data_IF_334105028688
#
_entry.id   IF_334105028688
#
_cell.length_a   1.000
_cell.length_b   1.000
_cell.length_c   1.000
_cell.angle_alpha   90.00
_cell.angle_beta   90.00
_cell.angle_gamma   90.00
#
_symmetry.space_group_name_H-M   'P 1'
#
loop_
_entity.id
_entity.type
_entity.pdbx_description
1 polymer ?
#
# COMPACT_ATOMS: atom_id res chain seq x y z
N UNK A 1 -1.99 16.38 18.87
CA UNK A 1 -2.08 16.37 17.64
C UNK A 1 -3.89 15.89 17.49
N UNK A 2 -4.35 16.80 16.67
CA UNK A 2 -5.53 16.03 15.93
C UNK A 2 -5.91 14.48 15.51
N UNK A 3 -6.22 13.58 16.39
CA UNK A 3 -5.66 12.08 16.37
C UNK A 3 -6.32 11.66 14.71
N UNK A 4 -6.12 11.03 14.07
CA UNK A 4 -6.80 10.44 12.66
C UNK A 4 -7.81 9.71 13.21
N UNK A 5 -9.09 9.51 12.15
CA UNK A 5 -9.91 8.70 12.39
C UNK A 5 -9.37 7.31 11.65
N UNK A 6 -9.96 6.27 12.84
CA UNK A 6 -9.56 4.30 12.10
C UNK A 6 -9.34 4.54 10.97
N UNK A 7 -10.84 5.06 10.15
CA UNK A 7 -10.57 4.78 8.42
C UNK A 7 -10.53 6.11 8.12
N UNK A 8 -9.98 6.43 7.17
CA UNK A 8 -9.77 7.45 6.02
C UNK A 8 -10.44 7.21 4.69
N UNK A 9 -11.56 8.50 4.78
CA UNK A 9 -12.04 8.24 3.50
C UNK A 9 -11.94 9.93 2.30
N UNK A 10 -12.20 9.65 1.30
CA UNK A 10 -12.56 11.13 0.29
C UNK A 10 -12.47 12.43 1.14
N UNK A 11 -13.79 12.19 1.98
CA UNK A 11 -13.93 13.59 2.33
C UNK A 11 -13.43 13.83 4.51
N UNK A 12 -12.54 13.05 4.29
CA UNK A 12 -11.72 13.12 5.87
C UNK A 12 -10.98 14.28 5.87
N UNK A 13 -11.06 15.34 6.51
CA UNK A 13 -9.78 16.62 6.23
C UNK A 13 -8.51 16.43 6.75
N UNK A 14 -7.86 16.44 5.76
CA UNK A 14 -6.17 15.94 5.49
C UNK A 14 -5.82 17.41 6.43
N UNK A 15 -5.17 16.55 7.37
CA UNK A 15 -4.31 17.21 8.98
C UNK A 15 -2.84 16.55 8.43
N UNK A 16 -2.33 16.56 7.68
CA UNK A 16 -0.98 15.69 7.79
C UNK A 16 -0.06 16.07 8.91
N UNK A 17 1.09 15.26 10.21
CA UNK A 17 1.79 15.49 10.62
C UNK A 17 3.46 15.35 9.88
N UNK A 18 3.42 15.48 8.52
CA UNK A 18 4.86 14.98 8.44
C UNK A 18 4.92 15.74 7.24
N UNK A 19 6.16 16.43 7.33
CA UNK A 19 6.58 17.38 5.65
C UNK A 19 6.16 16.80 4.38
N UNK A 20 6.51 15.40 4.52
CA UNK A 20 6.17 14.74 2.96
C UNK A 20 4.43 14.67 2.53
N UNK A 21 3.61 14.75 3.90
CA UNK A 21 1.99 14.71 3.59
C UNK A 21 2.12 16.10 3.55
N UNK A 22 2.25 16.97 4.17
CA UNK A 22 2.03 18.51 3.98
C UNK A 22 2.19 18.92 2.25
N UNK A 23 3.46 18.24 2.12
CA UNK A 23 3.97 18.84 0.57
C UNK A 23 3.18 18.09 -0.34
N UNK A 24 2.54 17.04 -0.45
CA UNK A 24 1.57 15.81 -1.31
C UNK A 24 0.23 17.07 -1.05
N UNK A 25 -0.06 17.51 -0.01
CA UNK A 25 -1.78 18.46 0.07
C UNK A 25 -1.29 19.41 -0.52
N UNK A 26 -0.63 20.06 -0.46
CA UNK A 26 -0.05 21.38 -0.93
C UNK A 26 -0.13 21.39 -2.96
N UNK A 27 0.71 20.27 -3.22
CA UNK A 27 0.30 19.64 -5.04
C UNK A 27 -1.26 19.20 -5.01
N UNK A 28 -1.86 18.81 -4.09
CA UNK A 28 -3.48 18.47 -4.40
C UNK A 28 -3.70 19.56 -4.76
N UNK A 29 -3.56 20.98 -3.69
CA UNK A 29 -4.34 22.25 -4.08
C UNK A 29 -4.04 22.79 -5.35
N UNK A 30 -2.54 23.16 -5.83
CA UNK A 30 -2.37 23.39 -7.12
C UNK A 30 -2.14 22.73 -8.02
N UNK A 31 -2.75 21.25 -8.08
CA UNK A 31 -3.23 20.57 -9.20
C UNK A 31 -4.62 20.96 -9.18
N UNK A 32 -5.80 21.17 -8.42
CA UNK A 32 -7.08 21.79 -8.24
C UNK A 32 -6.85 23.41 -9.06
N UNK A 33 -6.10 23.97 -8.34
CA UNK A 33 -6.16 25.33 -8.75
C UNK A 33 -6.09 25.98 -10.27
N UNK A 34 -5.06 25.32 -10.34
CA UNK A 34 -4.30 24.86 -11.82
C UNK A 34 -5.66 24.42 -12.81
N UNK A 35 -6.18 23.33 -12.44
CA UNK A 35 -7.39 22.70 -13.32
C UNK A 35 -8.79 23.72 -13.26
N UNK A 36 -9.02 24.16 -11.81
CA UNK A 36 -10.29 25.39 -12.24
C UNK A 36 -9.59 26.13 -13.00
N UNK A 37 -8.54 26.93 -13.32
CA UNK A 37 -8.05 27.94 -14.23
C UNK A 37 -7.99 27.61 -15.78
N UNK A 38 -8.23 26.33 -16.08
CA UNK A 38 -8.22 25.52 -17.38
C UNK A 38 -7.20 25.61 -18.07
N UNK A 39 -5.61 25.61 -16.80
CA UNK A 39 -3.82 25.42 -17.56
C UNK A 39 -3.60 24.32 -17.44
N UNK A 40 -4.49 23.23 -16.77
CA UNK A 40 -4.19 21.94 -16.95
C UNK A 40 -5.82 20.88 -16.70
N UNK A 41 -5.50 19.40 -17.42
CA UNK A 41 -6.62 18.66 -17.28
C UNK A 41 -5.76 17.49 -16.08
N UNK A 42 -6.23 18.43 -14.44
CA UNK A 42 -5.60 17.90 -13.55
C UNK A 42 -5.88 16.48 -12.24
N UNK A 43 -5.64 15.34 -12.87
CA UNK A 43 -5.90 14.05 -11.48
C UNK A 43 -4.67 14.26 -10.54
N UNK A 44 -5.68 13.82 -9.05
CA UNK A 44 -4.40 13.29 -7.97
C UNK A 44 -5.25 12.14 -7.57
N UNK A 45 -3.90 10.79 -7.33
CA UNK A 45 -4.34 9.13 -6.70
C UNK A 45 -3.36 9.94 -5.63
N UNK A 46 -4.43 9.28 -4.65
CA UNK A 46 -3.81 9.43 -2.72
C UNK A 46 -3.81 7.33 -3.12
N UNK A 47 -2.49 7.18 -3.32
CA UNK A 47 -2.23 5.47 -3.15
C UNK A 47 -2.29 4.97 -2.14
N UNK A 48 -2.48 4.10 -1.87
CA UNK A 48 -2.30 3.05 -0.43
C UNK A 48 -0.99 2.73 -0.36
N UNK A 49 -0.15 2.13 0.68
CA UNK A 49 0.64 1.49 1.21
C UNK A 49 0.99 0.10 -0.10
N UNK A 50 2.20 0.55 -1.52
CA UNK A 50 2.11 -0.61 -2.14
C UNK A 50 3.06 -1.51 -2.06
N UNK A 51 2.44 -2.66 -1.62
CA UNK A 51 2.97 -4.06 -1.52
C UNK A 51 2.87 -5.16 -1.91
N UNK A 52 3.70 -6.21 -2.17
CA UNK A 52 4.83 -6.71 -2.10
C UNK A 52 5.74 -5.79 -3.06
N UNK A 53 6.60 -4.53 -2.80
CA UNK A 53 7.89 -4.32 -3.26
C UNK A 53 8.70 -4.85 -4.21
N UNK A 54 8.94 -4.96 -5.37
CA UNK A 54 10.12 -5.64 -5.24
C UNK A 54 11.88 -4.78 -5.30
N UNK A 55 12.67 -5.88 -5.60
CA UNK A 55 14.21 -5.03 -4.94
C UNK A 55 14.50 -4.90 -3.67
N UNK A 56 15.32 -4.17 -3.14
CA UNK A 56 16.02 -3.67 -1.33
C UNK A 56 14.75 -3.17 -0.98
N UNK A 57 14.85 -4.01 0.53
CA UNK A 57 14.12 -2.52 1.45
C UNK A 57 14.47 -1.23 1.43
N UNK A 58 13.96 -0.18 1.56
CA UNK A 58 14.37 0.98 1.81
C UNK A 58 14.54 1.47 3.12
N UNK A 59 14.70 2.92 3.22
CA UNK A 59 14.64 3.83 4.48
C UNK A 59 13.24 3.73 4.97
N UNK A 60 12.40 3.78 4.39
CA UNK A 60 10.73 3.83 4.79
C UNK A 60 10.48 3.62 6.02
N UNK A 61 9.24 3.89 7.27
CA UNK A 61 9.16 3.08 8.29
C UNK A 61 7.75 2.36 7.70
N UNK A 62 7.24 2.25 6.52
CA UNK A 62 6.41 1.11 5.76
C UNK A 62 7.05 0.48 4.93
N UNK A 63 8.48 -0.08 5.16
CA UNK A 63 9.52 -0.81 4.39
C UNK A 63 9.23 -2.50 4.90
N UNK A 64 8.84 -2.42 6.10
CA UNK A 64 8.76 -3.84 6.81
C UNK A 64 7.26 -4.65 6.09
N UNK A 65 6.39 -3.96 5.53
CA UNK A 65 4.97 -4.50 5.07
C UNK A 65 5.48 -5.92 3.54
N UNK A 66 6.18 -4.69 2.81
CA UNK A 66 7.11 -5.76 1.45
C UNK A 66 7.93 -6.74 2.47
N UNK A 67 8.82 -6.05 3.13
CA UNK A 67 9.96 -7.15 3.96
C UNK A 67 9.18 -8.27 4.43
N UNK A 68 8.24 -8.17 5.36
CA UNK A 68 7.92 -10.06 5.82
C UNK A 68 6.89 -10.55 5.20
N UNK A 69 7.62 -10.17 3.66
CA UNK A 69 6.57 -11.30 2.44
C UNK A 69 7.95 -11.53 1.43
N UNK A 70 8.78 -10.32 1.05
CA UNK A 70 9.24 -10.21 -0.19
C UNK A 70 11.21 -11.36 0.75
N UNK A 71 11.55 -10.91 1.80
CA UNK A 71 12.48 -11.49 2.25
C UNK A 71 12.24 -13.45 2.46
N UNK A 72 11.60 -13.14 2.97
CA UNK A 72 10.40 -15.12 3.01
C UNK A 72 10.91 -15.73 2.03
N UNK A 73 10.36 -15.27 0.81
CA UNK A 73 10.19 -15.81 -0.12
C UNK A 73 11.24 -15.96 -1.02
N UNK A 74 12.35 -15.44 -0.85
CA UNK A 74 13.64 -15.14 -1.19
C UNK A 74 14.58 -16.23 -0.23
N UNK A 75 14.21 -16.34 0.75
CA UNK A 75 14.81 -17.64 1.53
C UNK A 75 15.53 -16.85 2.57
N UNK A 76 15.43 -15.44 3.17
CA UNK A 76 16.14 -14.86 3.91
C UNK A 76 15.41 -14.19 5.12
N UNK A 77 15.69 -14.08 6.25
CA UNK A 77 15.17 -14.02 7.79
C UNK A 77 14.55 -12.55 7.70
N UNK A 78 13.25 -12.32 7.96
CA UNK A 78 12.81 -11.11 7.95
C UNK A 78 12.25 -10.64 9.35
N UNK A 79 12.19 -9.35 9.82
CA UNK A 79 11.96 -8.65 10.85
C UNK A 79 10.55 -8.07 10.68
N UNK A 80 9.84 -8.22 11.93
CA UNK A 80 8.56 -7.30 11.67
C UNK A 80 8.59 -6.79 12.98
N UNK A 81 8.81 -5.13 13.10
CA UNK A 81 9.02 -4.40 14.27
C UNK A 81 7.86 -3.84 14.80
N UNK A 82 6.79 -4.89 14.62
CA UNK A 82 5.29 -4.03 14.92
C UNK A 82 4.57 -5.16 15.73
N UNK A 83 3.24 -4.74 15.99
CA UNK A 83 2.42 -5.72 16.66
C UNK A 83 1.63 -6.46 15.23
N UNK A 84 1.64 -8.16 15.70
CA UNK A 84 0.75 -8.34 14.64
C UNK A 84 -0.65 -8.08 14.22
N UNK A 85 -1.00 -7.02 15.41
CA UNK A 85 -2.86 -6.60 15.44
C UNK A 85 -2.48 -5.34 14.84
N UNK A 86 -1.30 -4.45 14.14
CA UNK A 86 -1.24 -3.15 13.19
C UNK A 86 -2.33 -3.51 11.91
N UNK A 87 -3.01 -2.48 11.81
CA UNK A 87 -3.48 -2.81 9.96
C UNK A 87 -2.99 -1.50 9.76
N UNK A 88 -3.13 -1.95 8.82
CA UNK A 88 -3.08 -0.95 7.87
C UNK A 88 -3.40 -1.01 6.14
N UNK A 89 -3.97 -0.01 5.43
CA UNK A 89 -4.12 -0.07 3.89
C UNK A 89 -3.25 -0.40 2.90
N UNK A 90 -3.33 -1.79 2.16
CA UNK A 90 -2.15 -1.79 1.16
C UNK A 90 -2.73 -1.88 -0.27
N UNK A 91 -2.24 -1.82 -1.14
CA UNK A 91 -2.20 -2.61 -2.83
C UNK A 91 -1.17 -2.62 -2.77
N UNK A 92 -1.01 -4.05 -4.37
CA UNK A 92 -0.13 -4.78 -5.14
C UNK A 92 0.17 -3.58 -5.94
N UNK A 93 1.41 -3.53 -6.31
CA UNK A 93 2.05 -2.50 -7.56
C UNK A 93 0.97 -2.77 -8.77
N UNK A 94 0.17 -3.77 -9.65
CA UNK A 94 -0.43 -4.26 -10.66
C UNK A 94 -1.87 -3.03 -10.08
N UNK A 95 -2.54 -3.50 -8.97
CA UNK A 95 -4.07 -2.47 -8.63
C UNK A 95 -3.14 -1.26 -8.74
N UNK A 96 -2.22 -0.83 -7.99
CA UNK A 96 -1.57 0.49 -8.26
C UNK A 96 -1.57 1.13 -9.50
N UNK A 97 -1.01 0.33 -10.28
CA UNK A 97 -0.64 1.04 -12.09
C UNK A 97 -2.47 1.34 -12.69
N UNK A 98 -3.29 -0.07 -12.70
CA UNK A 98 -3.80 0.36 -12.66
C UNK A 98 -4.87 1.39 -12.27
N UNK A 99 -5.16 1.57 -11.38
CA UNK A 99 -5.56 2.81 -10.48
C UNK A 99 -4.99 3.77 -10.99
N UNK A 100 -4.20 4.35 -11.16
CA UNK A 100 -3.08 5.42 -11.95
C UNK A 100 -3.95 5.58 -13.22
N UNK A 101 -3.65 4.39 -14.14
CA UNK A 101 -4.36 4.54 -15.78
C UNK A 101 -5.52 5.08 -15.51
N UNK A 102 -6.28 4.02 -14.74
CA UNK A 102 -8.10 4.77 -14.62
C UNK A 102 -8.51 6.27 -14.02
N UNK A 103 -7.51 6.78 -13.23
CA UNK A 103 -7.59 7.98 -12.77
C UNK A 103 -7.43 8.94 -14.18
N UNK A 104 -6.19 8.48 -14.32
CA UNK A 104 -5.57 9.25 -15.88
C UNK A 104 -6.77 9.41 -16.80
N UNK A 105 -7.00 8.37 -17.55
CA UNK A 105 -8.21 8.04 -18.68
C UNK A 105 -9.16 8.82 -18.14
N UNK A 106 -9.95 8.87 -16.57
CA UNK A 106 -11.59 9.09 -16.21
C UNK A 106 -11.83 10.38 -16.75
N UNK A 107 -13.19 10.83 -17.12
CA UNK A 107 -13.90 12.16 -17.69
C UNK A 107 -13.36 12.90 -16.17
N UNK A 108 -14.04 14.22 -16.21
CA UNK A 108 -14.23 15.19 -15.08
C UNK A 108 -15.39 15.33 -15.14
N UNK A 109 -16.59 14.48 -15.61
CA UNK A 109 -17.97 14.28 -14.73
C UNK A 109 -17.32 13.56 -13.53
N UNK A 110 -17.07 12.05 -14.34
CA UNK A 110 -16.73 11.07 -13.51
C UNK A 110 -16.16 11.39 -12.14
N UNK A 111 -14.97 12.61 -11.85
CA UNK A 111 -14.54 13.18 -10.83
C UNK A 111 -15.00 13.99 -9.97
N UNK A 112 -16.58 14.22 -10.52
CA UNK A 112 -18.00 15.37 -9.69
C UNK A 112 -17.19 16.47 -9.44
N UNK A 113 -15.97 17.08 -9.98
CA UNK A 113 -15.38 18.90 -9.67
C UNK A 113 -14.86 18.74 -8.68
N UNK A 114 -14.36 17.56 -8.02
CA UNK A 114 -13.02 17.35 -7.45
C UNK A 114 -11.72 16.78 -8.12
N UNK A 115 -10.52 16.74 -7.80
CA UNK A 115 -9.31 16.61 -8.43
C UNK A 115 -8.45 15.37 -7.59
N UNK A 116 -8.87 15.33 -6.44
CA UNK A 116 -8.16 14.09 -5.85
C UNK A 116 -8.95 13.08 -5.41
N UNK A 117 -9.04 12.15 -5.35
CA UNK A 117 -8.99 10.59 -4.97
C UNK A 117 -8.67 9.70 -3.84
N UNK A 118 -8.78 8.67 -3.20
CA UNK A 118 -8.41 8.06 -2.69
C UNK A 118 -8.17 6.29 -3.20
N UNK A 119 -7.05 5.45 -3.65
CA UNK A 119 -7.41 4.92 -4.34
C UNK A 119 -7.62 3.38 -3.69
N UNK A 120 -8.28 2.39 -3.88
CA UNK A 120 -8.79 1.38 -3.27
C UNK A 120 -7.40 0.20 -2.50
N UNK A 121 -7.63 0.56 -1.23
CA UNK A 121 -6.40 -0.88 -1.14
C UNK A 121 -7.67 -1.74 0.20
N UNK A 122 -6.63 -2.91 0.39
CA UNK A 122 -6.99 -4.09 0.89
C UNK A 122 -6.74 -3.37 2.66
N UNK A 123 -7.40 -2.89 3.35
CA UNK A 123 -7.48 -2.88 4.69
C UNK A 123 -7.16 -4.53 5.51
N UNK A 124 -6.12 -4.59 5.99
CA UNK A 124 -5.51 -5.80 6.15
C UNK A 124 -4.51 -5.29 7.52
N UNK A 125 -4.46 -6.67 8.95
CA UNK A 125 -3.67 -6.52 10.21
C UNK A 125 -2.05 -7.41 9.60
N UNK A 126 -0.99 -7.11 10.23
CA UNK A 126 0.30 -8.07 9.74
C UNK A 126 -0.22 -9.44 9.95
N UNK A 127 -0.93 -9.74 11.07
CA UNK A 127 -1.56 -11.12 11.26
C UNK A 127 -2.27 -11.39 9.76
N UNK A 128 -2.55 -11.28 9.32
CA UNK A 128 -3.68 -11.44 7.93
C UNK A 128 -2.92 -11.71 6.68
N UNK A 129 -1.66 -10.93 6.82
CA UNK A 129 -0.57 -10.67 5.87
C UNK A 129 0.35 -12.18 6.58
N UNK A 130 0.73 -12.23 7.18
CA UNK A 130 1.52 -13.44 7.68
C UNK A 130 0.58 -14.71 7.41
N UNK A 131 -0.23 -15.26 7.52
CA UNK A 131 -1.18 -16.08 7.50
C UNK A 131 -1.44 -16.37 5.99
N UNK A 132 -1.72 -15.57 5.15
CA UNK A 132 -1.80 -15.74 3.55
C UNK A 132 -0.36 -16.12 3.55
N UNK A 133 1.07 -15.39 3.58
CA UNK A 133 2.30 -16.13 3.21
C UNK A 133 2.40 -17.43 3.42
N UNK A 134 2.01 -18.00 4.86
CA UNK A 134 1.97 -19.43 5.33
C UNK A 134 0.91 -19.95 4.36
N UNK A 135 -0.15 -19.89 3.78
CA UNK A 135 -1.06 -20.27 2.87
C UNK A 135 -0.40 -20.61 1.62
N UNK A 136 0.32 -19.91 1.15
CA UNK A 136 0.71 -19.63 -0.25
C UNK A 136 2.20 -20.27 -0.27
N UNK A 137 3.26 -20.20 0.37
CA UNK A 137 4.28 -20.12 0.55
C UNK A 137 4.87 -21.48 1.54
N UNK A 138 3.86 -21.81 2.35
CA UNK A 138 4.16 -22.81 3.50
C UNK A 138 4.66 -22.12 4.81
N UNK A 139 4.86 -23.31 5.95
CA UNK A 139 5.24 -22.87 7.01
C UNK A 139 6.52 -22.59 7.59
N UNK A 140 7.15 -23.10 6.46
CA UNK A 140 9.09 -22.79 6.29
C UNK A 140 9.15 -21.81 6.22
N UNK A 141 8.71 -21.15 5.01
CA UNK A 141 9.07 -19.54 4.74
C UNK A 141 8.36 -18.53 5.39
N UNK A 142 7.04 -18.96 6.17
CA UNK A 142 6.51 -18.17 7.22
C UNK A 142 7.48 -18.09 8.24
N UNK A 143 8.16 -18.95 8.71
CA UNK A 143 8.91 -19.63 9.90
C UNK A 143 10.15 -18.38 10.16
N UNK A 144 10.31 -17.94 8.74
CA UNK A 144 11.55 -16.69 8.64
C UNK A 144 10.78 -15.61 8.81
N UNK A 145 10.24 -15.06 8.97
CA UNK A 145 9.43 -14.08 9.88
C UNK A 145 9.51 -13.88 11.48
N UNK A 146 10.29 -13.06 11.92
CA UNK A 146 10.29 -13.12 13.67
C UNK A 146 10.16 -11.64 14.11
N UNK A 147 9.20 -11.48 15.11
CA UNK A 147 9.03 -10.03 15.68
C UNK A 147 10.24 -9.81 16.53
N UNK A 148 10.57 -8.38 16.16
CA UNK A 148 11.17 -7.49 16.64
C UNK A 148 11.06 -5.77 17.04
N UNK A 149 10.09 -5.70 18.35
CA UNK A 149 9.60 -4.62 18.14
C UNK A 149 10.63 -3.12 18.36
N UNK A 150 10.29 -2.31 17.19
CA UNK A 150 11.17 -0.94 17.25
C UNK A 150 10.34 0.05 17.65
N UNK A 151 10.50 0.54 19.04
CA UNK A 151 9.52 1.52 19.31
C UNK A 151 9.48 2.87 18.06
N UNK A 152 10.59 3.36 17.57
CA UNK A 152 10.45 4.36 16.89
C UNK A 152 9.92 4.19 15.59
N UNK A 153 9.85 2.80 15.00
CA UNK A 153 8.81 2.46 13.86
C UNK A 153 7.50 2.16 14.29
N UNK A 154 7.09 1.56 15.63
CA UNK A 154 5.90 1.23 15.99
C UNK A 154 5.19 3.05 16.36
N UNK A 155 6.23 3.57 17.13
CA UNK A 155 5.27 5.01 17.11
C UNK A 155 4.94 5.53 16.08
N UNK A 156 5.23 5.75 14.61
CA UNK A 156 5.11 5.95 13.57
C UNK A 156 3.85 5.71 13.14
N UNK A 157 4.00 4.25 12.81
CA UNK A 157 2.88 3.56 12.46
C UNK A 157 1.35 3.39 13.53
N UNK A 158 1.64 3.52 14.82
CA UNK A 158 0.67 4.55 15.50
C UNK A 158 -0.15 5.66 15.23
N UNK A 159 0.30 6.42 14.79
CA UNK A 159 -0.61 7.71 14.02
C UNK A 159 -0.46 7.86 12.61
N UNK A 160 -0.61 6.42 11.75
CA UNK A 160 -1.62 5.57 10.51
C UNK A 160 -2.74 5.40 10.93
N UNK A 161 -3.89 5.49 9.78
CA UNK A 161 -5.45 5.02 9.86
C UNK A 161 -4.99 3.84 10.13
N UNK A 162 -5.88 3.04 10.72
CA UNK A 162 -5.85 1.47 10.80
C UNK A 162 -6.96 1.60 9.68
N UNK A 163 -7.30 1.81 8.62
CA UNK A 163 -7.93 1.54 7.39
C UNK A 163 -8.04 3.04 6.47
N UNK A 164 -8.58 2.72 4.96
CA UNK A 164 -9.09 3.34 4.26
C UNK A 164 -10.22 3.06 3.74
N UNK A 165 -10.84 3.99 2.86
CA UNK A 165 -12.40 3.89 2.30
C UNK A 165 -11.63 4.75 0.98
N UNK A 166 -12.50 4.04 -0.32
CA UNK A 166 -12.26 5.06 -1.99
C UNK A 166 -13.50 4.73 -2.21
N UNK A 167 -14.29 4.84 -1.88
CA UNK A 167 -15.66 4.97 -2.65
C UNK A 167 -15.82 5.63 -3.85
N UNK A 168 -15.44 6.91 -3.98
CA UNK A 168 -15.09 7.14 -5.06
C UNK A 168 -14.47 6.87 -6.23
N UNK A 169 -13.55 5.82 -6.19
CA UNK A 169 -12.38 5.10 -6.78
C UNK A 169 -13.42 3.79 -7.42
N UNK A 170 -14.43 3.74 -6.43
CA UNK A 170 -15.28 2.39 -6.84
C UNK A 170 -16.59 2.53 -7.56
N UNK A 171 -16.62 3.42 -7.99
CA UNK A 171 -17.70 4.50 -9.23
C UNK A 171 -16.73 4.39 -10.85
N UNK A 172 -15.54 4.32 -10.32
CA UNK A 172 -14.40 4.22 -11.52
C UNK A 172 -14.51 3.02 -12.11
N UNK A 173 -14.82 2.16 -11.52
CA UNK A 173 -15.07 0.53 -11.50
C UNK A 173 -13.70 -0.13 -11.04
N UNK A 174 -12.71 0.84 -9.76
CA UNK A 174 -11.82 0.40 -8.98
C UNK A 174 -12.07 -0.16 -7.53
N UNK A 175 -11.34 -1.28 -7.88
CA UNK A 175 -11.83 -1.93 -6.40
C UNK A 175 -10.70 -2.69 -5.58
N UNK A 176 -10.24 -2.79 -4.21
CA UNK A 176 -9.47 -3.74 -3.90
C UNK A 176 -8.69 -4.66 -4.24
N UNK A 177 -8.10 -5.32 -3.96
CA UNK A 177 -8.17 -7.10 -3.26
C UNK A 177 -8.81 -7.38 -2.80
N UNK A 178 -9.44 -8.99 -2.65
CA UNK A 178 -10.24 -9.39 -2.12
C UNK A 178 -9.69 -10.23 -0.81
N UNK A 179 -8.50 -10.43 -0.60
CA UNK A 179 -7.70 -11.13 0.43
C UNK A 179 -6.06 -10.76 -0.21
N UNK A 180 -5.77 -10.80 1.09
CA UNK A 180 -3.86 -10.79 0.63
C UNK A 180 -3.38 -11.94 -0.07
N UNK A 181 -3.66 -13.10 -0.17
CA UNK A 181 -2.97 -14.09 -0.51
C UNK A 181 -2.70 -13.83 -2.16
N UNK A 182 -3.95 -13.13 -2.81
CA UNK A 182 -3.92 -12.95 -4.29
C UNK A 182 -2.26 -12.09 -4.19
N UNK A 183 -2.25 -10.86 -3.80
CA UNK A 183 -1.37 -10.08 -3.60
C UNK A 183 -0.40 -10.95 -3.53
N UNK A 184 -0.12 -11.95 -2.40
CA UNK A 184 1.45 -12.39 -2.41
C UNK A 184 1.27 -13.76 -3.83
N UNK A 185 0.56 -14.17 -4.31
CA UNK A 185 0.84 -15.00 -5.44
C UNK A 185 1.10 -14.25 -6.68
N UNK A 186 0.55 -12.81 -6.86
CA UNK A 186 0.90 -12.12 -8.02
C UNK A 186 2.03 -11.98 -8.04
N UNK A 187 2.83 -11.30 -6.62
CA UNK A 187 4.13 -11.12 -6.30
C UNK A 187 5.50 -12.38 -7.01
N UNK A 188 5.03 -13.50 -6.23
CA UNK A 188 5.23 -14.45 -6.99
C UNK A 188 5.11 -14.61 -8.27
N UNK A 189 4.30 -14.51 -9.17
CA UNK A 189 4.58 -14.67 -10.37
C UNK A 189 5.00 -14.12 -11.35
N UNK A 190 4.80 -12.20 -10.83
CA UNK A 190 5.79 -11.17 -10.98
C UNK A 190 7.49 -11.85 -10.92
N UNK A 191 7.75 -12.36 -9.99
CA UNK A 191 9.03 -12.62 -9.39
C UNK A 191 9.79 -13.82 -10.52
N UNK A 192 8.54 -15.26 -10.62
CA UNK A 192 8.52 -16.25 -11.65
C UNK A 192 8.88 -15.69 -13.35
N UNK A 193 8.36 -14.38 -13.57
CA UNK A 193 8.99 -13.83 -15.19
C UNK A 193 9.79 -13.31 -14.90
N UNK A 194 10.55 -12.96 -13.71
CA UNK A 194 12.03 -12.63 -14.29
C UNK A 194 13.14 -13.48 -13.87
N UNK A 195 14.40 -12.77 -14.53
CA UNK A 195 15.32 -13.97 -14.79
C UNK A 195 16.22 -14.26 -13.68
N UNK A 196 15.74 -13.83 -12.27
CA UNK A 196 16.72 -13.84 -11.21
C UNK A 196 15.25 -14.31 -10.06
N UNK A 197 14.52 -14.89 -10.34
CA UNK A 197 13.59 -15.96 -9.98
C UNK A 197 14.35 -16.90 -8.61
N UNK A 198 15.13 -17.58 -9.26
CA UNK A 198 15.79 -18.72 -8.29
C UNK A 198 16.81 -17.74 -7.11
N UNK A 199 16.63 -16.72 -7.44
CA UNK A 199 17.03 -15.79 -5.93
C UNK A 199 15.64 -15.32 -5.50
N UNK A 200 14.92 -14.66 -5.86
CA UNK A 200 13.69 -14.24 -5.14
C UNK A 200 13.19 -14.84 -4.42
N UNK A 201 12.63 -16.10 -5.42
CA UNK A 201 11.89 -17.25 -4.40
C UNK A 201 12.17 -18.96 -4.23
N UNK A 202 13.81 -18.09 -3.48
CA UNK A 202 14.51 -19.68 -3.13
C UNK A 202 13.99 -20.41 -1.97
N UNK A 203 12.97 -19.48 -1.05
CA UNK A 203 12.43 -19.67 -0.12
C UNK A 203 11.72 -21.18 -0.02
N UNK A 204 10.41 -20.85 -1.52
CA UNK A 204 9.70 -21.94 -1.85
C UNK A 204 9.97 -23.01 -2.17
N UNK A 205 11.75 -23.20 -2.32
CA UNK A 205 12.09 -24.43 -3.19
C UNK A 205 12.56 -25.31 -1.53
N UNK A 206 12.46 -24.99 -0.66
CA UNK A 206 12.96 -25.36 0.52
C UNK A 206 11.60 -26.53 1.19
#
# INVERSE_FOLDING_TARGET
AVPLPARVADDTLPAPQTSYGTQKLICEHLVADYTRKGYIDGRAARLMTVTVRPGKPNGAASSFFSGIIREPLAGVESICPVSPDVSHPVSSPSRTVDGLIAVYEATREAFRGRTALNLPGLNVRVSDMLDALEEVAGPKVRALVRFERDERVAGIVANWPTGATAERAARLGLLPHENFADIVRQYIDDCAALPNADQTLKGMKS
#
